data_IF_214395226528
#
_entry.id   IF_214395226528
#
_cell.length_a   1.000
_cell.length_b   1.000
_cell.length_c   1.000
_cell.angle_alpha   90.00
_cell.angle_beta   90.00
_cell.angle_gamma   90.00
#
_symmetry.space_group_name_H-M   'P 1'
#
loop_
_entity.id
_entity.type
_entity.pdbx_description
1 polymer ?
#
# COMPACT_ATOMS: atom_id res chain seq x y z
N UNK A 1 -23.95 -13.49 -17.85
CA UNK A 1 -23.11 -14.14 -17.03
C UNK A 1 -21.82 -14.78 -17.17
N UNK A 2 -20.69 -14.17 -17.69
CA UNK A 2 -19.33 -14.55 -17.78
C UNK A 2 -19.08 -15.45 -16.48
N UNK A 3 -18.84 -16.86 -17.11
CA UNK A 3 -18.03 -17.36 -16.32
C UNK A 3 -16.62 -17.22 -15.65
N UNK A 4 -16.38 -16.44 -14.19
CA UNK A 4 -15.29 -16.16 -14.20
C UNK A 4 -14.38 -17.23 -13.63
N UNK A 5 -13.17 -17.97 -14.57
CA UNK A 5 -12.99 -18.73 -14.62
C UNK A 5 -11.68 -18.85 -13.33
N UNK A 6 -11.76 -19.64 -12.67
CA UNK A 6 -10.93 -19.61 -11.28
C UNK A 6 -9.35 -19.90 -11.50
N UNK A 7 -8.79 -18.69 -12.36
CA UNK A 7 -7.39 -18.80 -12.15
C UNK A 7 -6.33 -19.17 -11.15
N UNK A 8 -5.86 -20.18 -11.64
CA UNK A 8 -4.90 -21.41 -10.56
C UNK A 8 -4.10 -20.42 -10.87
N UNK A 9 -3.00 -19.76 -10.08
CA UNK A 9 -2.01 -19.28 -9.83
C UNK A 9 -0.66 -20.41 -9.64
N UNK A 10 0.23 -20.28 -10.48
CA UNK A 10 1.22 -21.29 -10.38
C UNK A 10 1.62 -20.80 -9.19
N UNK A 11 2.63 -21.62 -8.78
CA UNK A 11 3.83 -21.39 -6.94
C UNK A 11 4.65 -20.83 -7.50
N UNK A 12 5.19 -19.72 -7.09
CA UNK A 12 6.36 -19.07 -6.96
C UNK A 12 7.74 -19.69 -6.72
N UNK A 13 8.38 -19.74 -7.43
CA UNK A 13 9.37 -20.09 -7.33
C UNK A 13 10.13 -19.97 -6.01
N UNK A 14 10.96 -21.26 -5.27
CA UNK A 14 11.60 -20.82 -4.25
C UNK A 14 12.99 -19.83 -4.37
N UNK A 15 12.91 -18.30 -4.11
CA UNK A 15 13.91 -17.54 -3.87
C UNK A 15 14.49 -17.09 -2.45
N UNK A 16 15.27 -16.42 -2.52
CA UNK A 16 16.14 -16.01 -1.56
C UNK A 16 15.54 -14.42 -1.00
N UNK A 17 15.70 -14.15 -0.17
CA UNK A 17 14.92 -12.61 0.18
C UNK A 17 16.21 -11.81 -0.76
N UNK A 18 15.94 -10.95 -0.99
CA UNK A 18 16.92 -9.53 -2.01
C UNK A 18 17.75 -8.97 -0.80
N UNK A 19 19.24 -8.52 -1.01
CA UNK A 19 19.99 -8.01 0.07
C UNK A 19 19.55 -6.20 -0.12
N UNK A 20 19.16 -5.37 1.06
CA UNK A 20 18.30 -4.69 1.64
C UNK A 20 19.20 -3.36 0.49
N UNK A 21 18.71 -2.72 -0.15
CA UNK A 21 19.03 -1.16 -0.74
C UNK A 21 18.77 -0.18 0.54
N UNK A 22 20.33 0.96 0.24
CA UNK A 22 19.89 1.67 1.28
C UNK A 22 20.23 1.73 2.92
N UNK A 23 20.04 2.60 3.65
CA UNK A 23 19.91 2.34 4.94
C UNK A 23 19.26 1.66 5.46
N UNK A 24 19.52 1.01 6.33
CA UNK A 24 18.49 0.28 7.51
C UNK A 24 18.49 0.61 8.63
N UNK A 25 18.14 1.44 9.13
CA UNK A 25 17.88 1.77 10.63
C UNK A 25 17.40 0.94 11.30
N UNK A 26 17.35 0.85 12.72
CA UNK A 26 16.44 -0.04 13.48
C UNK A 26 14.90 0.49 13.49
N UNK A 27 14.81 1.89 13.25
CA UNK A 27 13.61 2.72 13.67
C UNK A 27 13.31 3.85 12.47
N UNK A 28 11.98 3.67 11.73
CA UNK A 28 12.03 4.58 10.90
C UNK A 28 10.61 5.55 11.29
N UNK A 29 11.25 6.76 11.43
CA UNK A 29 10.35 8.26 12.29
C UNK A 29 9.32 8.56 10.87
N UNK A 30 8.08 8.25 11.12
CA UNK A 30 7.18 8.86 10.30
C UNK A 30 6.19 10.31 10.83
N UNK A 31 5.79 10.98 9.95
CA UNK A 31 5.39 12.36 10.24
C UNK A 31 3.69 12.26 10.41
N UNK A 32 3.42 13.13 11.68
CA UNK A 32 1.86 12.43 11.87
C UNK A 32 0.49 11.73 10.75
N UNK A 33 -0.16 11.25 10.28
CA UNK A 33 -1.01 11.29 9.03
C UNK A 33 -1.48 11.79 9.00
N UNK A 34 -1.99 12.73 8.04
CA UNK A 34 -3.06 13.40 7.67
C UNK A 34 -4.47 13.23 7.68
N UNK A 35 -4.84 13.85 8.64
CA UNK A 35 -6.60 13.73 9.25
C UNK A 35 -7.39 14.16 8.27
N UNK A 36 -6.89 15.25 7.94
CA UNK A 36 -7.88 15.92 6.81
C UNK A 36 -7.28 15.52 5.45
N UNK A 37 -8.15 14.57 4.95
CA UNK A 37 -8.06 14.57 3.52
C UNK A 37 -9.35 15.20 2.55
N UNK A 38 -8.91 15.59 1.19
CA UNK A 38 -9.52 16.33 0.61
C UNK A 38 -10.75 15.24 -0.11
N UNK A 39 -10.59 14.44 0.61
CA UNK A 39 -11.43 13.01 -0.59
C UNK A 39 -12.37 12.74 0.50
N UNK A 40 -13.27 13.44 0.18
CA UNK A 40 -14.94 12.35 0.72
C UNK A 40 -15.01 11.00 0.85
N UNK A 41 -14.99 10.28 1.28
CA UNK A 41 -15.92 8.76 1.57
C UNK A 41 -16.72 8.42 0.27
N UNK A 42 -17.26 8.92 0.26
CA UNK A 42 -18.02 8.10 -0.96
C UNK A 42 -17.59 8.77 -2.50
N UNK A 43 -16.18 9.28 -2.78
CA UNK A 43 -15.39 9.57 -3.45
C UNK A 43 -14.51 8.39 -3.51
N UNK A 44 -14.03 7.97 -2.72
CA UNK A 44 -13.07 6.92 -2.35
C UNK A 44 -14.09 5.69 -2.86
N UNK A 45 -14.84 5.54 -2.36
CA UNK A 45 -15.89 4.12 -2.80
C UNK A 45 -16.20 4.01 -4.30
N UNK A 46 -16.61 5.13 -4.89
CA UNK A 46 -17.09 5.20 -5.61
C UNK A 46 -15.73 5.06 -6.92
N UNK A 47 -14.82 5.59 -6.57
CA UNK A 47 -13.36 5.80 -7.29
C UNK A 47 -12.30 4.08 -6.79
N UNK A 48 -13.07 2.93 -6.20
CA UNK A 48 -12.27 1.71 -5.57
C UNK A 48 -12.09 0.73 -6.52
N UNK A 49 -11.36 1.10 -6.90
CA UNK A 49 -10.83 -0.51 -8.35
C UNK A 49 -8.66 -0.99 -7.94
N UNK A 50 -8.82 -2.29 -8.41
CA UNK A 50 -7.33 -2.97 -8.18
C UNK A 50 -6.75 -2.34 -9.22
N UNK A 51 -5.49 -1.83 -9.07
CA UNK A 51 -3.97 -2.29 -10.03
C UNK A 51 -3.06 -2.87 -9.96
N UNK A 52 -2.56 -3.47 -11.10
CA UNK A 52 -1.82 -4.79 -10.88
C UNK A 52 -0.03 -4.16 -11.73
N UNK A 53 -0.12 -2.40 -12.12
CA UNK A 53 1.09 -1.86 -12.53
C UNK A 53 1.47 -0.76 -11.37
N UNK A 54 2.73 -0.51 -11.38
CA UNK A 54 2.80 0.34 -10.48
C UNK A 54 4.18 0.99 -10.82
N UNK A 55 4.26 2.55 -10.55
CA UNK A 55 5.57 3.10 -10.88
C UNK A 55 7.03 2.53 -9.94
N UNK A 56 7.96 2.51 -9.93
CA UNK A 56 8.93 2.42 -9.44
C UNK A 56 9.09 3.30 -8.06
N UNK A 57 8.61 4.59 -8.97
CA UNK A 57 9.03 5.70 -7.54
C UNK A 57 8.35 5.42 -6.55
N UNK A 58 9.55 5.77 -5.33
CA UNK A 58 9.35 5.66 -3.85
C UNK A 58 7.82 6.19 -3.27
N UNK A 59 7.37 5.76 -2.14
CA UNK A 59 6.09 6.82 -1.77
C UNK A 59 6.45 7.75 -0.75
N UNK A 60 6.19 9.12 -1.26
CA UNK A 60 6.27 10.38 0.12
C UNK A 60 6.20 10.16 1.52
N UNK A 61 7.10 10.11 2.70
CA UNK A 61 7.53 9.52 3.67
C UNK A 61 5.75 9.84 4.75
N UNK A 62 5.43 11.00 4.36
CA UNK A 62 4.39 11.53 4.37
C UNK A 62 2.55 10.64 4.39
N UNK A 63 2.85 9.94 2.83
CA UNK A 63 1.79 9.52 2.31
C UNK A 63 2.44 8.00 2.99
N UNK A 64 3.25 7.36 3.31
CA UNK A 64 3.21 5.70 3.54
C UNK A 64 3.03 6.06 5.40
N UNK A 65 3.20 6.93 5.80
CA UNK A 65 2.91 7.28 7.42
C UNK A 65 1.09 7.53 7.64
N UNK A 66 0.59 8.10 6.75
CA UNK A 66 -1.12 8.03 6.19
C UNK A 66 -1.70 7.16 5.87
N UNK A 67 -0.95 5.99 4.74
CA UNK A 67 -1.35 4.80 4.56
C UNK A 67 -1.35 3.87 5.38
N UNK A 68 -0.34 3.45 6.30
CA UNK A 68 -0.09 2.59 7.51
C UNK A 68 -1.02 3.01 9.01
N UNK A 69 -1.55 4.05 9.01
CA UNK A 69 -1.99 5.05 10.27
C UNK A 69 -3.69 4.45 9.71
N UNK A 70 -3.97 4.62 8.19
CA UNK A 70 -5.85 3.98 7.20
C UNK A 70 -5.28 2.76 7.72
N UNK A 71 -4.87 2.11 7.59
CA UNK A 71 -4.89 0.49 7.50
C UNK A 71 -5.25 -0.09 8.81
N UNK A 72 -3.73 0.05 10.07
CA UNK A 72 -4.19 0.01 11.39
C UNK A 72 -3.75 0.77 12.36
N UNK A 73 -4.18 2.67 12.79
CA UNK A 73 -3.59 3.36 12.85
C UNK A 73 -4.35 3.09 14.22
N UNK A 74 -4.18 3.78 15.27
CA UNK A 74 -4.72 4.61 16.79
C UNK A 74 -4.91 5.70 16.14
N UNK A 75 -6.71 5.84 16.58
CA UNK A 75 -7.45 7.28 16.76
C UNK A 75 -7.20 7.69 18.09
N UNK A 76 -6.94 9.13 18.41
CA UNK A 76 -7.07 9.75 19.68
C UNK A 76 -8.07 10.40 19.55
#
# INVERSE_FOLDING_TARGET
MTEQQMLAYSPAPVMQPASPEGESPAIVDLPRPMLDNDVPLMTALATRMSSREFAATSLPPATLGTMLWAADGINC
#
